data_IF_848001872636
#
_entry.id   IF_848001872636
#
_cell.length_a   1.000
_cell.length_b   1.000
_cell.length_c   1.000
_cell.angle_alpha   90.00
_cell.angle_beta   90.00
_cell.angle_gamma   90.00
#
_symmetry.space_group_name_H-M   'P 1'
#
loop_
_entity.id
_entity.type
_entity.pdbx_description
1 polymer ?
#
# COMPACT_ATOMS: atom_id res chain seq x y z
N UNK A 1 58.98 -35.05 -36.61
CA UNK A 1 59.85 -33.98 -37.08
C UNK A 1 58.72 -32.50 -36.60
N UNK A 2 59.20 -31.42 -35.64
CA UNK A 2 58.69 -30.85 -35.23
C UNK A 2 59.24 -29.46 -35.96
N UNK A 3 58.52 -28.96 -37.17
CA UNK A 3 58.78 -27.96 -38.30
C UNK A 3 58.64 -26.55 -37.18
N UNK A 4 59.11 -25.49 -36.71
CA UNK A 4 58.51 -24.16 -36.09
C UNK A 4 57.91 -23.16 -37.49
N UNK A 5 56.97 -22.80 -36.94
CA UNK A 5 56.93 -21.33 -38.08
C UNK A 5 57.50 -20.17 -37.36
N UNK A 6 58.25 -19.71 -38.76
CA UNK A 6 58.59 -18.72 -38.52
C UNK A 6 57.90 -17.43 -39.33
N UNK A 7 58.27 -16.30 -38.52
CA UNK A 7 57.18 -15.29 -39.16
C UNK A 7 58.38 -13.76 -39.10
N UNK A 8 58.16 -13.26 -40.31
CA UNK A 8 59.39 -12.42 -40.41
C UNK A 8 58.07 -10.95 -40.51
N UNK A 9 58.92 -10.29 -39.51
CA UNK A 9 58.58 -8.98 -39.36
C UNK A 9 58.87 -7.64 -40.20
N UNK A 10 58.63 -6.89 -40.78
CA UNK A 10 59.12 -6.36 -41.43
C UNK A 10 58.86 -4.72 -41.05
N UNK A 11 59.58 -3.71 -39.90
CA UNK A 11 59.29 -2.42 -39.77
C UNK A 11 60.60 -1.70 -40.55
N UNK A 12 60.49 -0.95 -41.04
CA UNK A 12 61.25 -0.16 -41.94
C UNK A 12 62.68 -0.79 -42.55
N UNK A 13 63.62 -0.65 -42.40
CA UNK A 13 64.30 -1.40 -43.08
C UNK A 13 65.26 -2.46 -42.26
N UNK A 14 64.52 -2.62 -40.78
CA UNK A 14 65.04 -3.74 -40.06
C UNK A 14 63.82 -5.17 -40.25
N UNK A 15 64.58 -6.57 -39.82
CA UNK A 15 63.77 -7.63 -40.06
C UNK A 15 63.73 -8.15 -38.76
N UNK A 16 62.61 -8.52 -38.15
CA UNK A 16 63.20 -9.48 -37.03
C UNK A 16 62.44 -10.88 -37.46
N UNK A 17 63.10 -12.04 -37.54
CA UNK A 17 62.58 -12.96 -36.97
C UNK A 17 62.28 -13.62 -36.24
N UNK A 18 61.34 -14.43 -35.72
CA UNK A 18 59.93 -14.80 -34.65
C UNK A 18 59.95 -16.12 -34.89
N UNK A 19 60.42 -17.12 -34.56
CA UNK A 19 60.28 -18.67 -34.23
C UNK A 19 58.87 -18.89 -33.20
N UNK A 20 58.24 -19.34 -34.13
CA UNK A 20 56.64 -19.95 -33.04
C UNK A 20 56.82 -21.41 -33.33
N UNK A 21 56.27 -21.75 -31.64
CA UNK A 21 56.53 -23.33 -31.82
C UNK A 21 55.44 -23.55 -31.99
N UNK A 22 54.56 -24.80 -32.63
CA UNK A 22 53.22 -25.47 -32.56
C UNK A 22 52.50 -25.31 -31.54
N UNK A 23 53.18 -25.99 -30.49
CA UNK A 23 52.67 -25.94 -28.92
C UNK A 23 52.45 -24.08 -28.49
N UNK A 24 53.31 -23.58 -28.40
CA UNK A 24 53.06 -22.52 -28.15
C UNK A 24 51.72 -21.34 -28.88
N UNK A 25 51.70 -21.97 -30.15
CA UNK A 25 50.63 -22.07 -30.86
C UNK A 25 48.99 -21.73 -30.71
N UNK A 26 49.14 -23.44 -30.09
CA UNK A 26 48.11 -23.57 -29.28
C UNK A 26 47.54 -23.25 -28.46
N UNK A 27 48.83 -22.68 -27.28
CA UNK A 27 48.58 -22.50 -26.18
C UNK A 27 47.70 -21.11 -26.14
N UNK A 28 48.45 -20.42 -27.05
CA UNK A 28 47.96 -18.81 -27.19
C UNK A 28 46.44 -19.15 -27.58
N UNK A 29 45.83 -19.91 -28.95
CA UNK A 29 44.50 -20.06 -29.54
C UNK A 29 43.42 -20.89 -28.11
N UNK A 30 44.28 -21.55 -27.20
CA UNK A 30 43.58 -22.39 -26.09
C UNK A 30 43.04 -21.16 -24.81
N UNK A 31 43.95 -20.32 -24.35
CA UNK A 31 44.09 -19.44 -23.79
C UNK A 31 43.20 -17.46 -24.65
N UNK A 32 43.09 -17.58 -26.07
CA UNK A 32 42.37 -16.77 -26.41
C UNK A 32 40.46 -17.61 -26.51
N UNK A 33 40.21 -18.98 -26.84
CA UNK A 33 39.15 -19.46 -26.52
C UNK A 33 38.65 -18.93 -25.50
N UNK A 34 39.18 -19.55 -24.45
CA UNK A 34 39.26 -19.12 -22.84
C UNK A 34 38.65 -17.79 -22.73
N UNK A 35 39.59 -16.74 -23.09
CA UNK A 35 39.02 -15.62 -22.92
C UNK A 35 37.74 -14.94 -23.38
N UNK A 36 37.56 -15.61 -24.75
CA UNK A 36 36.33 -15.23 -25.58
C UNK A 36 35.21 -15.95 -24.68
N UNK A 37 35.30 -17.03 -24.20
CA UNK A 37 34.25 -17.78 -23.64
C UNK A 37 33.88 -17.02 -22.15
N UNK A 38 35.29 -16.46 -21.37
CA UNK A 38 34.67 -15.84 -20.56
C UNK A 38 33.59 -14.68 -20.26
N UNK A 39 33.91 -13.69 -21.50
CA UNK A 39 33.39 -12.69 -22.12
C UNK A 39 31.84 -12.80 -22.30
N UNK A 40 31.71 -14.01 -23.29
CA UNK A 40 30.59 -14.57 -23.23
C UNK A 40 29.85 -14.90 -22.39
N UNK A 41 30.32 -15.46 -21.18
CA UNK A 41 29.35 -15.51 -19.91
C UNK A 41 29.71 -14.09 -19.21
N UNK A 42 30.18 -13.47 -19.18
CA UNK A 42 29.81 -11.82 -18.34
C UNK A 42 29.13 -10.74 -18.98
N UNK A 43 28.39 -11.36 -20.44
CA UNK A 43 28.14 -10.57 -21.46
C UNK A 43 26.83 -11.40 -21.09
N UNK A 44 26.62 -12.36 -21.37
CA UNK A 44 24.93 -13.32 -21.14
C UNK A 44 24.90 -12.84 -19.38
N UNK A 45 25.68 -12.55 -18.42
CA UNK A 45 25.14 -12.12 -16.82
C UNK A 45 24.41 -10.87 -17.03
N UNK A 46 25.46 -9.80 -17.87
CA UNK A 46 24.90 -8.39 -17.92
C UNK A 46 23.90 -7.81 -18.28
N UNK A 47 23.49 -9.30 -19.51
CA UNK A 47 22.18 -8.94 -20.22
C UNK A 47 20.95 -9.47 -18.85
N UNK A 48 21.12 -10.45 -18.51
CA UNK A 48 20.56 -10.92 -17.39
C UNK A 48 19.84 -9.94 -16.49
N UNK A 49 20.78 -8.94 -15.73
CA UNK A 49 20.87 -8.27 -14.71
C UNK A 49 20.00 -7.16 -15.30
N UNK A 50 20.33 -6.62 -16.50
CA UNK A 50 19.62 -5.52 -17.51
C UNK A 50 18.21 -5.69 -17.30
N UNK A 51 18.03 -7.00 -18.21
CA UNK A 51 16.80 -7.25 -18.26
C UNK A 51 15.69 -7.56 -16.98
N UNK A 52 16.63 -7.74 -15.67
CA UNK A 52 16.04 -8.05 -13.87
C UNK A 52 15.84 -6.34 -13.55
N UNK A 53 16.23 -6.03 -13.98
CA UNK A 53 16.20 -4.01 -13.67
C UNK A 53 14.85 -3.30 -14.63
N UNK A 54 14.87 -3.95 -15.86
CA UNK A 54 13.59 -3.44 -16.72
C UNK A 54 12.02 -3.97 -16.35
N UNK A 55 12.02 -5.18 -15.80
CA UNK A 55 11.34 -6.03 -15.47
C UNK A 55 10.95 -5.72 -13.71
N UNK A 56 11.93 -5.27 -13.02
CA UNK A 56 11.01 -4.58 -11.75
C UNK A 56 10.51 -3.44 -11.94
N UNK A 57 11.19 -2.18 -12.78
CA UNK A 57 10.67 -1.24 -13.20
C UNK A 57 9.66 -1.36 -13.87
N UNK A 58 8.82 -2.43 -14.92
CA UNK A 58 7.95 -2.30 -15.31
C UNK A 58 6.71 -3.26 -14.10
N UNK A 59 7.38 -3.67 -13.18
CA UNK A 59 6.70 -4.51 -11.79
C UNK A 59 6.01 -3.04 -11.56
N UNK A 60 7.06 -2.52 -11.14
CA UNK A 60 6.82 -0.48 -10.05
C UNK A 60 5.61 -0.19 -10.69
N UNK A 61 5.98 0.15 -12.05
CA UNK A 61 4.66 0.39 -12.93
C UNK A 61 3.01 0.48 -13.17
N UNK A 62 3.31 -1.24 -12.83
CA UNK A 62 1.88 -1.36 -12.64
C UNK A 62 1.27 -1.70 -11.38
N UNK A 63 2.27 -1.79 -10.10
CA UNK A 63 1.75 -1.28 -9.62
C UNK A 63 0.84 0.34 -8.72
N UNK A 64 2.24 0.98 -9.62
CA UNK A 64 1.66 2.57 -9.13
C UNK A 64 0.35 2.79 -10.05
N UNK A 65 -0.11 1.89 -11.27
CA UNK A 65 -1.31 2.27 -11.87
C UNK A 65 -2.12 1.64 -11.23
N UNK A 66 -2.09 0.60 -10.63
CA UNK A 66 -3.17 0.05 -9.58
C UNK A 66 -3.40 0.98 -8.73
N UNK A 67 -2.46 1.77 -8.06
CA UNK A 67 -2.77 2.65 -6.97
C UNK A 67 -3.68 4.11 -7.41
N UNK A 68 -3.25 4.60 -9.01
CA UNK A 68 -3.60 5.64 -9.83
C UNK A 68 -5.12 5.15 -9.67
N UNK A 69 -5.43 4.00 -10.05
CA UNK A 69 -7.08 3.70 -10.61
C UNK A 69 -7.67 3.70 -9.27
N UNK A 70 -7.23 2.99 -7.98
CA UNK A 70 -8.09 3.30 -6.94
C UNK A 70 -8.41 4.59 -6.72
N UNK A 71 -7.39 5.04 -6.59
CA UNK A 71 -7.47 6.92 -5.87
C UNK A 71 -8.55 7.17 -6.89
N UNK A 72 -8.42 7.19 -8.29
CA UNK A 72 -9.07 7.94 -9.22
C UNK A 72 -10.98 7.07 -8.94
N UNK A 73 -11.15 6.10 -8.83
CA UNK A 73 -12.27 5.63 -8.07
C UNK A 73 -13.01 6.23 -6.99
N UNK A 74 -11.93 6.60 -6.07
CA UNK A 74 -12.45 7.09 -4.68
C UNK A 74 -12.49 8.48 -5.04
N UNK A 75 -11.92 9.43 -5.79
CA UNK A 75 -12.37 10.19 -6.20
C UNK A 75 -13.84 11.00 -6.94
N UNK A 76 -14.01 9.68 -8.10
CA UNK A 76 -15.43 10.04 -8.02
C UNK A 76 -16.60 9.49 -6.92
N UNK A 77 -15.82 8.22 -6.36
CA UNK A 77 -17.05 8.65 -5.28
C UNK A 77 -17.87 9.56 -4.40
N UNK A 78 -16.16 10.26 -4.08
CA UNK A 78 -15.95 11.53 -3.42
C UNK A 78 -17.50 12.53 -4.26
N UNK A 79 -17.38 13.07 -5.36
CA UNK A 79 -17.78 13.73 -6.70
C UNK A 79 -19.32 12.99 -6.25
N UNK A 80 -19.94 12.37 -6.14
CA UNK A 80 -20.59 11.50 -6.21
C UNK A 80 -21.65 11.60 -5.14
N UNK A 81 -20.70 11.51 -3.89
CA UNK A 81 -21.85 11.89 -2.57
C UNK A 81 -22.03 13.16 -2.45
N UNK A 82 -21.12 13.97 -2.73
CA UNK A 82 -21.11 15.63 -3.06
C UNK A 82 -22.09 16.12 -3.87
N UNK A 83 -22.60 15.30 -4.94
CA UNK A 83 -24.03 15.36 -5.56
C UNK A 83 -24.95 14.86 -4.62
N UNK A 84 -24.75 14.09 -4.44
CA UNK A 84 -25.99 13.66 -3.38
C UNK A 84 -26.57 14.53 -2.23
N UNK A 85 -25.26 15.40 -1.68
CA UNK A 85 -26.01 16.17 -0.79
C UNK A 85 -26.35 17.29 -0.69
N UNK A 86 -25.51 17.73 -2.36
CA UNK A 86 -25.93 18.74 -2.20
C UNK A 86 -27.88 18.77 -2.91
N UNK A 87 -28.37 17.47 -3.75
CA UNK A 87 -29.33 17.72 -3.80
C UNK A 87 -30.27 17.07 -2.74
N UNK A 88 -30.19 16.09 -1.56
CA UNK A 88 -30.03 16.73 -0.27
C UNK A 88 -30.92 17.80 0.38
N UNK A 89 -29.55 18.83 0.28
CA UNK A 89 -30.04 20.14 0.68
C UNK A 89 -30.60 20.67 -0.27
N UNK A 90 -30.85 20.70 -1.13
CA UNK A 90 -31.72 21.57 -1.93
C UNK A 90 -33.04 21.24 -1.40
N UNK A 91 -33.73 19.87 -1.63
CA UNK A 91 -34.90 18.92 -1.39
C UNK A 91 -35.24 19.33 -0.17
N UNK A 92 -34.03 19.62 1.27
CA UNK A 92 -34.38 19.76 2.77
C UNK A 92 -35.01 21.41 2.55
N UNK A 93 -34.13 22.41 1.85
CA UNK A 93 -34.08 23.94 1.53
C UNK A 93 -35.98 24.01 1.30
N UNK A 94 -36.42 23.56 0.00
CA UNK A 94 -37.49 23.54 -0.60
C UNK A 94 -38.87 22.93 0.38
N UNK A 95 -38.23 21.70 1.10
CA UNK A 95 -39.35 22.23 2.25
C UNK A 95 -39.79 22.92 3.16
N UNK A 96 -38.31 23.46 3.79
CA UNK A 96 -38.52 24.64 5.06
C UNK A 96 -39.46 25.75 4.17
N UNK A 97 -40.57 25.67 5.72
CA UNK A 97 -41.69 26.80 4.99
C UNK A 97 -40.83 28.04 4.81
N UNK A 98 -40.91 28.81 4.06
CA UNK A 98 -40.54 30.18 3.46
C UNK A 98 -41.08 31.14 4.68
N UNK A 99 -39.89 31.58 4.91
CA UNK A 99 -40.30 32.79 6.16
C UNK A 99 -40.94 33.99 5.76
N UNK A 100 -42.53 33.74 6.39
CA UNK A 100 -43.37 34.60 5.90
C UNK A 100 -44.62 34.67 5.55
N UNK A 101 -45.17 32.69 5.86
CA UNK A 101 -46.42 32.43 5.18
C UNK A 101 -47.02 31.28 7.01
N UNK A 102 -46.64 32.23 7.89
CA UNK A 102 -47.61 31.24 8.99
C UNK A 102 -49.14 30.95 9.04
N UNK A 103 -49.81 29.63 9.15
CA UNK A 103 -50.32 28.92 9.48
C UNK A 103 -50.27 29.04 10.74
N UNK A 104 -51.24 28.73 11.93
CA UNK A 104 -51.47 28.80 13.19
C UNK A 104 -51.20 27.53 14.12
N UNK A 105 -50.92 26.61 13.24
CA UNK A 105 -50.79 25.36 14.19
C UNK A 105 -49.04 24.45 13.97
N UNK A 106 -48.30 24.62 13.01
CA UNK A 106 -46.88 24.27 12.78
C UNK A 106 -45.91 24.96 12.87
N UNK A 107 -46.14 25.05 14.31
CA UNK A 107 -44.49 25.49 15.42
C UNK A 107 -44.70 24.06 15.83
N UNK A 108 -45.30 23.24 16.16
CA UNK A 108 -45.11 21.77 16.34
C UNK A 108 -44.81 20.54 15.97
N UNK A 109 -44.97 20.62 14.61
CA UNK A 109 -44.45 20.32 13.78
C UNK A 109 -43.12 20.31 13.16
N UNK A 110 -42.71 21.95 12.88
CA UNK A 110 -41.53 22.17 12.84
C UNK A 110 -40.49 21.96 14.58
N UNK A 111 -41.15 22.12 15.52
CA UNK A 111 -40.06 21.96 16.19
C UNK A 111 -39.79 20.32 16.52
N UNK A 112 -40.80 19.44 16.43
CA UNK A 112 -40.57 18.16 16.19
C UNK A 112 -39.57 17.71 15.27
N UNK A 113 -39.77 17.78 14.10
CA UNK A 113 -38.78 17.90 12.98
C UNK A 113 -37.67 18.19 13.92
N UNK A 114 -37.05 19.92 13.91
CA UNK A 114 -35.96 20.05 14.25
C UNK A 114 -35.32 19.29 15.51
N UNK A 115 -36.40 19.11 16.24
CA UNK A 115 -35.39 17.99 17.39
C UNK A 115 -35.13 16.86 16.89
N UNK A 116 -35.56 15.93 16.13
CA UNK A 116 -35.80 14.53 15.43
C UNK A 116 -34.33 14.99 14.39
N UNK A 117 -33.91 15.75 14.00
CA UNK A 117 -32.59 16.38 13.24
C UNK A 117 -31.80 16.42 13.61
N UNK A 118 -32.58 17.29 15.36
CA UNK A 118 -30.65 17.28 16.26
C UNK A 118 -30.45 16.34 17.04
N UNK A 119 -31.64 15.28 17.01
CA UNK A 119 -30.48 13.84 17.84
C UNK A 119 -30.12 12.99 17.09
N UNK A 120 -30.90 13.14 15.38
CA UNK A 120 -29.91 12.47 14.10
C UNK A 120 -27.95 13.08 14.32
N UNK A 121 -28.35 14.10 14.39
CA UNK A 121 -27.05 14.88 14.35
C UNK A 121 -26.06 14.56 15.60
N UNK A 122 -26.89 14.29 16.58
CA UNK A 122 -26.05 14.36 18.12
C UNK A 122 -25.10 12.61 17.81
N UNK A 123 -26.55 12.06 17.32
CA UNK A 123 -25.87 10.29 17.40
C UNK A 123 -24.94 10.32 16.80
N UNK A 124 -24.80 11.03 15.06
CA UNK A 124 -23.98 10.85 14.47
C UNK A 124 -22.85 11.32 14.66
N UNK A 125 -22.62 12.60 15.52
CA UNK A 125 -21.35 12.88 15.93
C UNK A 125 -20.49 11.98 17.05
N UNK A 126 -21.67 11.49 17.77
CA UNK A 126 -21.03 10.80 19.19
C UNK A 126 -20.48 9.04 18.30
N UNK A 127 -21.27 8.66 17.30
CA UNK A 127 -20.58 7.02 16.57
C UNK A 127 -18.97 7.59 16.26
N UNK A 128 -19.12 9.20 15.66
CA UNK A 128 -17.76 9.34 14.95
C UNK A 128 -16.64 8.94 15.75
N UNK A 129 -15.55 8.08 14.89
CA UNK A 129 -14.63 7.33 15.45
C UNK A 129 -13.08 8.40 15.73
N UNK A 130 -13.47 9.59 16.61
CA UNK A 130 -12.82 10.35 17.13
C UNK A 130 -11.57 10.36 18.21
N UNK A 131 -12.20 9.59 19.19
CA UNK A 131 -11.03 9.23 20.35
C UNK A 131 -10.01 8.51 20.19
N UNK A 132 -9.05 8.44 20.58
CA UNK A 132 -7.98 7.56 20.12
C UNK A 132 -8.46 6.81 21.86
N UNK A 133 -8.10 5.13 20.62
CA UNK A 133 -8.64 3.84 21.44
C UNK A 133 -7.58 3.34 22.68
N UNK A 134 -6.36 4.10 22.71
CA UNK A 134 -5.61 4.63 23.57
C UNK A 134 -4.37 5.14 23.07
N UNK A 135 -4.01 5.87 24.99
CA UNK A 135 -2.95 6.56 24.28
C UNK A 135 -1.55 6.24 24.05
N UNK A 136 -0.70 7.23 23.13
CA UNK A 136 0.63 6.01 23.42
C UNK A 136 1.74 6.71 21.39
N UNK A 137 2.80 6.39 21.33
CA UNK A 137 3.10 6.52 20.26
C UNK A 137 2.52 5.48 19.18
N UNK A 138 2.46 6.13 17.91
CA UNK A 138 2.26 4.98 17.06
C UNK A 138 3.59 4.11 16.50
N UNK A 139 3.84 2.88 16.64
CA UNK A 139 5.01 2.91 15.95
C UNK A 139 5.28 1.84 14.88
N UNK A 140 3.57 1.57 14.52
CA UNK A 140 4.03 0.77 12.93
C UNK A 140 2.56 1.88 12.37
N UNK A 141 2.40 2.16 11.47
CA UNK A 141 1.50 3.29 10.73
C UNK A 141 1.12 2.05 9.43
N UNK A 142 -0.24 2.44 8.86
CA UNK A 142 -0.52 1.95 7.31
C UNK A 142 0.27 2.20 6.18
N UNK A 143 0.47 1.03 5.63
CA UNK A 143 1.58 1.35 4.11
C UNK A 143 2.22 -0.38 4.10
N UNK A 144 3.33 0.16 3.51
CA UNK A 144 4.19 -1.66 2.75
C UNK A 144 4.90 -1.79 3.84
N UNK A 145 5.06 -2.59 4.99
CA UNK A 145 6.31 -2.69 5.46
C UNK A 145 6.42 -4.30 5.57
N UNK A 146 7.85 -4.70 6.08
CA UNK A 146 8.46 -5.82 6.65
C UNK A 146 7.66 -6.79 7.18
N UNK A 147 7.37 -8.03 7.04
CA UNK A 147 6.21 -8.80 7.61
C UNK A 147 7.20 -9.10 9.15
N UNK A 148 6.76 -8.88 10.08
CA UNK A 148 7.67 -10.09 11.32
C UNK A 148 7.91 -11.39 11.41
N UNK A 149 7.23 -11.79 10.68
CA UNK A 149 6.42 -13.05 10.57
C UNK A 149 7.21 -13.90 9.79
N UNK A 150 7.27 -13.56 8.46
CA UNK A 150 7.45 -13.81 7.03
C UNK A 150 8.90 -13.31 6.28
N UNK A 151 9.38 -12.46 6.84
CA UNK A 151 9.92 -10.87 6.44
C UNK A 151 10.10 -10.55 4.88
N UNK A 152 8.92 -10.87 4.11
CA UNK A 152 8.27 -10.52 2.95
C UNK A 152 7.60 -9.31 3.35
N UNK A 153 8.08 -8.22 2.28
CA UNK A 153 7.14 -6.87 1.82
C UNK A 153 5.46 -7.23 1.64
N UNK A 154 4.89 -6.85 2.79
CA UNK A 154 3.33 -7.15 3.12
C UNK A 154 2.64 -5.53 3.44
N UNK A 155 1.20 -5.37 3.05
CA UNK A 155 0.68 -4.37 3.68
C UNK A 155 -0.06 -4.16 4.57
N UNK A 156 0.50 -3.62 5.61
CA UNK A 156 -0.28 -3.14 6.76
C UNK A 156 -1.46 -1.93 6.86
N UNK A 157 -2.94 -2.36 7.38
CA UNK A 157 -3.81 -2.32 6.92
C UNK A 157 -4.47 -1.28 8.44
N UNK A 158 -3.72 -1.17 9.04
CA UNK A 158 -3.74 -0.93 10.72
C UNK A 158 -2.52 -0.12 10.98
N UNK A 159 -2.79 0.71 12.65
CA UNK A 159 -1.96 1.15 13.03
C UNK A 159 -1.83 0.37 14.92
N UNK A 160 -0.51 -0.11 14.72
CA UNK A 160 -0.05 -0.70 15.73
C UNK A 160 0.52 0.67 17.24
N UNK A 161 -0.15 0.44 18.12
CA UNK A 161 0.07 1.25 19.26
C UNK A 161 0.69 0.41 20.50
N UNK A 162 1.81 0.41 20.65
CA UNK A 162 2.37 -0.56 21.55
C UNK A 162 1.81 -0.16 23.37
N UNK A 163 1.36 -1.12 24.02
CA UNK A 163 1.15 -1.10 25.41
C UNK A 163 1.06 -2.47 26.01
N UNK A 164 1.66 -2.42 27.61
CA UNK A 164 1.61 -3.51 28.11
C UNK A 164 -0.15 -4.15 27.94
N UNK A 165 0.52 -5.88 28.17
CA UNK A 165 -0.79 -6.53 28.42
C UNK A 165 -2.17 -5.90 29.27
N UNK A 166 -2.88 -5.79 29.47
CA UNK A 166 -4.40 -5.65 30.37
C UNK A 166 -4.47 -4.20 30.32
N UNK A 167 -3.80 -3.82 29.31
CA UNK A 167 -4.10 -2.08 29.04
C UNK A 167 -5.25 -1.94 28.90
N UNK A 168 -6.28 -0.94 28.88
CA UNK A 168 -7.62 -0.70 29.02
C UNK A 168 -7.60 0.12 27.70
N UNK A 169 -8.54 -0.93 26.43
CA UNK A 169 -8.77 -0.24 25.12
C UNK A 169 -10.09 0.28 25.46
N UNK A 170 -10.21 1.46 24.57
CA UNK A 170 -11.36 2.00 24.35
C UNK A 170 -12.03 1.97 23.32
N UNK A 171 -13.74 2.44 22.57
CA UNK A 171 -14.02 2.30 21.85
C UNK A 171 -14.03 3.66 21.29
N UNK A 172 -13.79 4.44 20.16
CA UNK A 172 -13.27 5.60 19.77
C UNK A 172 -14.28 6.71 19.55
N UNK A 173 -15.66 6.17 19.80
CA UNK A 173 -16.77 6.76 19.42
C UNK A 173 -18.00 5.57 19.61
N UNK A 174 -18.97 6.10 19.91
CA UNK A 174 -20.38 5.53 19.92
C UNK A 174 -20.67 4.20 19.03
N UNK A 175 -20.47 2.84 19.10
CA UNK A 175 -21.04 2.53 18.09
C UNK A 175 -21.54 0.36 18.70
N UNK A 176 -22.19 -0.20 17.40
CA UNK A 176 -22.49 -1.76 17.84
C UNK A 176 -21.51 -2.46 17.72
N UNK A 177 -21.50 -3.47 18.65
CA UNK A 177 -20.42 -4.80 18.57
C UNK A 177 -20.84 -5.38 17.68
N UNK A 178 -20.24 -5.50 15.79
CA UNK A 178 -20.98 -6.32 15.52
C UNK A 178 -20.48 -7.74 15.05
N UNK A 179 -18.73 -8.08 15.43
CA UNK A 179 -18.93 -9.14 16.17
C UNK A 179 -17.15 -9.37 16.83
N UNK A 180 -17.07 -10.19 17.71
CA UNK A 180 -16.18 -10.93 18.58
C UNK A 180 -15.60 -11.98 18.22
N UNK A 181 -14.12 -12.30 17.95
CA UNK A 181 -13.56 -12.98 18.18
C UNK A 181 -12.27 -13.24 19.52
N UNK A 182 -13.16 -13.77 20.42
CA UNK A 182 -11.93 -14.15 21.57
C UNK A 182 -11.09 -14.95 21.63
N UNK A 183 -10.43 -16.05 21.12
CA UNK A 183 -10.28 -16.61 20.96
C UNK A 183 -8.55 -15.86 20.16
N UNK A 184 -8.84 -15.01 19.22
CA UNK A 184 -7.75 -14.09 18.56
C UNK A 184 -7.85 -13.00 18.71
N UNK A 185 -8.43 -12.45 20.35
CA UNK A 185 -8.60 -10.94 20.67
C UNK A 185 -8.48 -10.38 19.62
N UNK A 186 -9.72 -10.63 18.88
CA UNK A 186 -10.07 -9.41 17.59
C UNK A 186 -11.26 -9.14 18.25
N UNK A 187 -11.89 -8.23 17.35
CA UNK A 187 -13.53 -7.41 17.93
C UNK A 187 -13.24 -6.78 16.50
N UNK A 188 -15.08 -6.13 16.36
CA UNK A 188 -15.12 -5.18 15.19
C UNK A 188 -16.33 -4.59 15.83
N UNK A 189 -16.26 -2.77 15.71
CA UNK A 189 -17.03 -2.16 15.72
C UNK A 189 -17.55 -1.73 14.74
N UNK A 190 -19.26 -1.18 15.12
CA UNK A 190 -19.61 -0.72 13.91
C UNK A 190 -20.39 0.93 13.91
N UNK A 191 -19.85 1.66 13.59
CA UNK A 191 -20.06 3.31 14.04
C UNK A 191 -21.29 3.52 12.97
N UNK A 192 -22.13 2.65 12.44
CA UNK A 192 -23.07 3.41 11.74
C UNK A 192 -21.74 3.74 9.71
N UNK A 193 -23.06 4.69 9.03
CA UNK A 193 -22.59 5.06 7.99
C UNK A 193 -21.19 4.44 7.36
N UNK A 194 -20.83 3.40 7.38
CA UNK A 194 -19.70 2.34 6.60
C UNK A 194 -18.70 2.40 7.35
N UNK A 195 -18.88 3.38 8.64
CA UNK A 195 -17.43 3.30 9.95
C UNK A 195 -16.89 2.26 10.05
N UNK A 196 -16.54 1.54 10.25
CA UNK A 196 -15.96 0.53 11.57
C UNK A 196 -14.60 0.62 12.29
N UNK A 197 -14.45 0.46 13.36
CA UNK A 197 -12.74 0.24 13.90
C UNK A 197 -12.70 -1.40 14.25
N UNK A 198 -11.50 -1.70 13.91
CA UNK A 198 -11.18 -2.94 13.96
C UNK A 198 -10.02 -3.46 15.12
N UNK A 199 -10.32 -3.93 16.27
CA UNK A 199 -9.22 -4.38 16.84
C UNK A 199 -8.65 -5.74 16.81
N UNK A 200 -7.42 -5.84 17.02
CA UNK A 200 -6.61 -6.74 17.12
C UNK A 200 -5.66 -7.25 18.39
N UNK A 201 -5.31 -8.67 18.39
CA UNK A 201 -3.97 -8.31 19.92
C UNK A 201 -4.49 -8.18 21.18
N UNK A 202 -5.85 -8.32 21.21
CA UNK A 202 -6.71 -7.82 22.68
C UNK A 202 -6.53 -9.07 23.46
N UNK A 203 -6.22 -8.73 24.87
CA UNK A 203 -5.78 -10.09 25.68
C UNK A 203 -6.86 -10.90 26.28
N UNK A 204 -8.82 -9.72 26.36
CA UNK A 204 -9.49 -10.03 27.15
C UNK A 204 -10.56 -8.94 26.62
N UNK A 205 -11.97 -9.27 25.81
CA UNK A 205 -12.33 -8.71 25.60
C UNK A 205 -14.10 -8.76 26.66
N UNK A 206 -14.30 -7.36 27.05
CA UNK A 206 -15.52 -7.30 27.81
C UNK A 206 -16.74 -7.12 27.56
N UNK A 207 -16.96 -7.21 26.09
CA UNK A 207 -18.37 -6.74 25.63
C UNK A 207 -18.55 -8.36 24.59
N UNK A 208 -19.98 -8.04 24.27
CA UNK A 208 -20.68 -9.26 23.58
C UNK A 208 -21.12 -8.43 22.46
N UNK A 209 -21.43 -9.06 21.68
CA UNK A 209 -22.00 -8.96 20.17
C UNK A 209 -24.00 -8.32 20.50
N UNK A 210 -23.96 -7.45 20.02
CA UNK A 210 -25.53 -6.63 20.35
C UNK A 210 -24.76 -5.40 20.72
#
# INVERSE_FOLDING_TARGET
MNIPYSILVLRGTQVRRFVVSRKGIRQLLLGWLVAVFAAAVFFVEYLESERKKVNDVIASGHAQRKKLSVLRDRTKELQDTLARWKALREKVFASLPRRGSAPKDDGEELHHFLAALETELKQMIASLPLEWPVDGPVVSGVGMRRSPWTGEMVYHAGLDIPKPIGTMVRAPGDALVESVDAKRGAMVLDHGQQIKTHYAHLSRIFVAEG
#
